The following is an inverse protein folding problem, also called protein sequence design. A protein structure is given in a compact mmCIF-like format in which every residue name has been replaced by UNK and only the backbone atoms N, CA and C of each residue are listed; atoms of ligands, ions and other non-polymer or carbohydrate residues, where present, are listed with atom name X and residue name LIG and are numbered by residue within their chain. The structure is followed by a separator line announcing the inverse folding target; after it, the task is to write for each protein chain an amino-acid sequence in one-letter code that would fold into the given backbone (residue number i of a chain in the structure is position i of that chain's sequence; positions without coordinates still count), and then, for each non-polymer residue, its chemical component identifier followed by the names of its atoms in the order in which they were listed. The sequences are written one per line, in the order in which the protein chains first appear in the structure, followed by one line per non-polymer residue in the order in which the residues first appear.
data_IF_817512108382
#
_entry.id   IF_817512108382
#
_cell.length_a   1.000
_cell.length_b   1.000
_cell.length_c   1.000
_cell.angle_alpha   90.00
_cell.angle_beta   90.00
_cell.angle_gamma   90.00
#
_symmetry.space_group_name_H-M   'P 1'
#
loop_
_entity.id
_entity.type
_entity.pdbx_description
1 polymer ?
#
# COMPACT_ATOMS: atom_id res chain seq x y z
N UNK A 1 -53.87 -3.65 30.77
CA UNK A 1 -53.75 -3.81 29.57
C UNK A 1 -52.66 -3.09 28.98
N UNK A 2 -51.79 -3.00 28.18
CA UNK A 2 -50.77 -2.46 28.08
C UNK A 2 -51.12 -1.81 26.56
N UNK A 3 -51.31 -0.45 26.30
CA UNK A 3 -52.01 0.42 24.65
C UNK A 3 -50.27 0.46 24.50
N UNK A 4 -49.81 -0.36 23.65
CA UNK A 4 -48.94 0.02 22.47
C UNK A 4 -49.13 1.26 22.10
N UNK A 5 -48.80 2.57 22.26
CA UNK A 5 -49.03 3.86 21.37
C UNK A 5 -48.49 3.73 20.66
N UNK A 6 -49.39 3.68 19.04
CA UNK A 6 -48.99 3.81 17.80
C UNK A 6 -47.97 5.13 17.34
N UNK A 7 -48.54 5.89 18.02
CA UNK A 7 -47.59 7.41 18.17
C UNK A 7 -46.01 6.97 18.85
N UNK A 8 -45.67 6.07 19.53
CA UNK A 8 -44.38 6.18 20.13
C UNK A 8 -43.56 5.07 19.10
N UNK A 9 -44.06 3.84 18.52
CA UNK A 9 -43.90 3.29 17.48
C UNK A 9 -43.51 4.29 16.28
N UNK A 10 -44.31 5.24 15.79
CA UNK A 10 -43.76 5.69 14.49
C UNK A 10 -42.60 6.83 14.73
N UNK A 11 -42.81 7.34 15.84
CA UNK A 11 -41.48 8.32 16.26
C UNK A 11 -40.35 7.36 16.70
N UNK A 12 -40.57 6.31 17.24
CA UNK A 12 -39.04 5.46 16.96
C UNK A 12 -38.90 4.78 15.59
N UNK A 13 -39.98 4.69 14.70
CA UNK A 13 -39.39 4.48 13.00
C UNK A 13 -39.02 5.72 12.67
N UNK A 14 -39.33 6.41 12.89
CA UNK A 14 -39.09 8.32 12.23
C UNK A 14 -37.57 7.95 12.69
N UNK A 15 -37.12 7.86 14.18
CA UNK A 15 -35.74 7.95 14.59
C UNK A 15 -34.86 7.20 13.83
N UNK A 16 -35.31 5.68 13.81
CA UNK A 16 -34.46 4.43 12.84
C UNK A 16 -34.30 5.41 11.44
N UNK A 17 -35.35 5.82 11.00
CA UNK A 17 -35.31 6.73 9.25
C UNK A 17 -33.99 7.42 9.21
N UNK A 18 -34.28 8.45 10.14
CA UNK A 18 -32.74 9.49 10.20
C UNK A 18 -31.56 9.08 10.30
N UNK A 19 -31.71 7.43 11.31
CA UNK A 19 -30.26 7.32 11.56
C UNK A 19 -29.67 6.53 10.01
N UNK A 20 -30.55 5.65 9.61
CA UNK A 20 -30.44 4.91 8.40
C UNK A 20 -29.73 5.75 7.02
N UNK A 21 -30.17 7.14 7.05
CA UNK A 21 -30.28 8.26 6.44
C UNK A 21 -28.84 8.83 6.48
N UNK A 22 -28.18 8.89 7.90
CA UNK A 22 -26.86 9.46 8.24
C UNK A 22 -25.95 7.62 8.60
N UNK A 23 -25.80 7.19 7.55
CA UNK A 23 -25.38 6.00 7.42
C UNK A 23 -24.35 6.62 6.30
N UNK A 24 -22.86 6.43 6.94
CA UNK A 24 -21.80 7.21 5.87
C UNK A 24 -21.87 6.43 4.86
N UNK A 25 -22.46 7.18 3.34
CA UNK A 25 -22.29 6.82 2.89
C UNK A 25 -20.78 6.41 2.11
N UNK A 26 -20.30 5.18 2.34
CA UNK A 26 -19.11 4.72 1.46
C UNK A 26 -18.94 5.28 -0.08
N UNK A 27 -18.66 6.65 0.00
CA UNK A 27 -18.76 7.53 -1.59
C UNK A 27 -17.82 6.66 -1.80
N UNK A 28 -17.33 5.69 -3.31
CA UNK A 28 -16.02 5.05 -3.28
C UNK A 28 -15.12 6.43 -3.62
N UNK A 29 -14.44 6.44 -2.89
CA UNK A 29 -12.86 7.67 -2.65
C UNK A 29 -12.44 7.42 -4.38
N UNK A 30 -12.55 8.71 -4.81
CA UNK A 30 -12.03 8.45 -6.08
C UNK A 30 -10.53 8.20 -6.07
N UNK A 31 -10.08 6.56 -5.90
CA UNK A 31 -8.38 6.60 -6.49
C UNK A 31 -8.02 7.00 -7.45
N UNK A 32 -7.72 8.06 -7.18
CA UNK A 32 -6.90 9.21 -7.84
C UNK A 32 -6.42 8.45 -8.95
N UNK A 33 -6.34 8.01 -10.13
CA UNK A 33 -5.88 6.88 -11.26
C UNK A 33 -4.32 6.90 -11.27
N UNK A 34 -3.50 8.04 -10.78
CA UNK A 34 -2.32 7.85 -10.88
C UNK A 34 -1.65 7.12 -9.16
N UNK A 35 -2.63 7.26 -8.46
CA UNK A 35 -1.75 6.74 -6.91
C UNK A 35 -0.91 5.96 -6.98
N UNK A 36 -1.54 4.70 -7.53
CA UNK A 36 -0.78 3.58 -7.47
C UNK A 36 0.78 3.53 -8.53
N UNK A 37 0.40 4.02 -9.36
CA UNK A 37 1.72 4.72 -10.76
C UNK A 37 2.83 5.21 -10.29
N UNK A 38 2.09 5.92 -9.41
CA UNK A 38 3.36 7.11 -8.65
C UNK A 38 4.21 6.53 -7.64
N UNK A 39 2.91 5.45 -6.75
CA UNK A 39 3.93 5.11 -5.30
C UNK A 39 4.94 3.74 -6.25
N UNK A 40 4.31 2.76 -7.13
CA UNK A 40 4.83 1.73 -7.70
C UNK A 40 6.43 2.69 -8.74
N UNK A 41 6.68 3.87 -8.98
CA UNK A 41 7.57 4.64 -9.64
C UNK A 41 8.10 5.05 -8.52
N UNK A 42 7.89 5.66 -7.56
CA UNK A 42 8.51 5.96 -6.24
C UNK A 42 8.98 4.59 -5.52
N UNK A 43 8.45 3.28 -5.33
CA UNK A 43 9.46 2.21 -5.24
C UNK A 43 10.17 1.54 -5.91
N UNK A 44 10.22 1.39 -6.70
CA UNK A 44 10.70 1.47 -8.11
C UNK A 44 12.23 2.48 -7.59
N UNK A 45 12.11 4.01 -7.52
CA UNK A 45 13.56 4.54 -7.40
C UNK A 45 13.99 4.40 -5.91
N UNK A 46 13.10 4.14 -5.11
CA UNK A 46 13.59 4.14 -3.68
C UNK A 46 14.42 2.25 -3.77
N UNK A 47 14.41 1.67 -3.98
CA UNK A 47 14.99 0.01 -4.32
C UNK A 47 16.32 0.42 -5.64
N UNK A 48 16.30 1.40 -6.12
CA UNK A 48 17.61 1.96 -7.42
C UNK A 48 18.69 2.25 -6.44
N UNK A 49 18.00 3.17 -5.28
CA UNK A 49 18.54 4.03 -4.52
C UNK A 49 19.27 3.22 -2.89
N UNK A 50 18.99 2.57 -2.71
CA UNK A 50 19.34 1.60 -1.50
C UNK A 50 20.47 0.52 -2.24
N UNK A 51 20.39 -0.09 -3.50
CA UNK A 51 20.69 -0.61 -4.36
C UNK A 51 22.32 0.19 -4.37
N UNK A 52 22.22 1.60 -4.93
CA UNK A 52 23.09 2.16 -5.39
C UNK A 52 24.03 2.66 -3.99
N UNK A 53 23.59 2.70 -2.77
CA UNK A 53 23.96 3.19 -1.84
C UNK A 53 24.46 2.12 -1.14
N UNK A 54 23.95 0.59 -1.14
CA UNK A 54 24.77 -0.14 -0.86
C UNK A 54 26.09 -0.50 -1.49
N UNK A 55 26.29 -0.74 -2.93
CA UNK A 55 27.33 -0.40 -3.78
C UNK A 55 28.25 0.65 -3.45
N UNK A 56 27.94 1.97 -3.02
CA UNK A 56 29.24 3.05 -2.48
C UNK A 56 29.72 2.60 -1.22
N UNK A 57 28.84 2.29 -0.40
CA UNK A 57 29.29 1.68 1.19
C UNK A 57 30.02 0.55 1.02
N UNK A 58 30.12 -0.67 -0.08
CA UNK A 58 31.21 -1.40 0.00
C UNK A 58 32.36 -0.76 -0.95
N UNK A 59 32.10 -0.35 -1.74
CA UNK A 59 33.58 0.49 -2.27
C UNK A 59 34.01 1.57 -1.23
N UNK A 60 33.31 1.86 -0.72
CA UNK A 60 34.26 3.13 0.42
C UNK A 60 34.72 2.20 1.40
N UNK A 61 34.02 0.97 1.87
CA UNK A 61 34.44 0.33 2.87
C UNK A 61 35.93 -0.70 2.42
N UNK A 62 36.02 -0.76 0.87
CA UNK A 62 37.13 -1.43 0.29
C UNK A 62 38.38 -0.39 0.06
N UNK A 63 38.09 0.98 -0.13
CA UNK A 63 39.07 1.87 0.04
C UNK A 63 39.56 2.03 1.55
N UNK A 64 39.01 1.41 2.43
CA UNK A 64 39.27 1.62 3.83
C UNK A 64 39.33 2.97 4.16
N UNK A 65 37.96 3.59 4.29
CA UNK A 65 37.72 4.39 4.86
C UNK A 65 36.74 4.55 6.08
N UNK A 66 37.83 5.07 7.00
CA UNK A 66 37.61 5.14 8.53
C UNK A 66 35.89 5.52 8.98
N UNK A 67 35.55 6.07 7.89
CA UNK A 67 33.52 6.22 8.31
C UNK A 67 32.84 5.46 8.17
N UNK A 68 33.38 4.48 7.27
CA UNK A 68 32.52 3.36 7.19
C UNK A 68 32.53 1.96 7.78
N UNK A 69 31.84 1.53 8.59
CA UNK A 69 31.74 0.19 9.16
C UNK A 69 31.06 -0.74 8.56
N UNK A 70 32.11 -2.06 8.35
CA UNK A 70 31.22 -3.36 7.53
C UNK A 70 30.35 -4.00 8.34
N UNK A 71 29.51 -3.24 9.63
CA UNK A 71 28.14 -3.87 10.14
C UNK A 71 27.14 -2.64 9.07
N UNK A 72 27.67 -1.70 8.66
CA UNK A 72 26.43 -0.76 8.07
C UNK A 72 26.40 -1.42 6.40
N UNK A 73 27.56 -1.33 5.96
CA UNK A 73 27.39 -2.38 4.56
C UNK A 73 26.77 -3.25 4.68
N UNK A 74 26.54 -4.33 5.63
CA UNK A 74 26.24 -5.33 5.72
C UNK A 74 24.19 -5.24 6.11
N UNK A 75 24.47 -4.49 6.36
CA UNK A 75 22.75 -3.78 7.05
C UNK A 75 22.45 -2.73 5.40
N UNK A 76 23.12 -2.33 4.88
CA UNK A 76 22.65 -1.83 3.54
C UNK A 76 22.41 -3.05 2.68
N UNK A 77 23.03 -3.74 2.27
CA UNK A 77 22.94 -5.01 1.34
C UNK A 77 22.17 -5.57 1.69
N UNK A 78 21.73 -6.02 3.05
CA UNK A 78 20.28 -7.15 3.83
C UNK A 78 19.10 -5.94 3.04
N UNK A 79 19.22 -4.32 3.12
CA UNK A 79 17.97 -3.38 3.08
C UNK A 79 17.92 -3.70 1.36
N UNK A 80 18.93 -3.63 0.09
CA UNK A 80 18.80 -3.40 -0.87
C UNK A 80 18.33 -5.13 -1.61
N UNK A 81 19.32 -6.41 -1.09
CA UNK A 81 18.10 -7.16 -1.20
C UNK A 81 16.98 -7.97 -1.23
N UNK A 82 16.04 -7.68 0.64
CA UNK A 82 15.29 -7.60 1.09
C UNK A 82 14.22 -6.81 -0.05
N UNK A 83 14.39 -5.37 -0.08
CA UNK A 83 13.66 -4.65 -0.90
C UNK A 83 13.64 -4.92 -2.49
N UNK A 84 14.60 -5.53 -2.92
CA UNK A 84 14.96 -6.17 -4.88
C UNK A 84 13.84 -7.35 -4.66
N UNK A 85 13.85 -8.02 -3.61
CA UNK A 85 12.84 -9.40 -3.77
C UNK A 85 11.96 -8.62 -3.42
N UNK A 86 11.43 -8.00 -2.68
CA UNK A 86 9.58 -7.45 -2.12
C UNK A 86 8.95 -6.62 -3.69
N UNK A 87 9.88 -6.09 -4.44
CA UNK A 87 9.97 -5.81 -6.06
C UNK A 87 9.67 -6.53 -7.00
N UNK A 88 10.36 -7.78 -6.76
CA UNK A 88 10.32 -8.77 -7.98
C UNK A 88 8.97 -9.41 -7.87
N UNK A 89 8.26 -9.62 -6.41
CA UNK A 89 7.04 -10.14 -6.47
C UNK A 89 5.75 -9.09 -6.72
N UNK A 90 6.07 -7.62 -6.40
CA UNK A 90 4.77 -6.95 -6.82
C UNK A 90 4.65 -6.81 -8.55
N UNK A 91 6.43 -6.73 -9.35
CA UNK A 91 6.28 -7.22 -10.63
C UNK A 91 5.65 -8.44 -11.41
N UNK A 92 6.11 -9.64 -10.66
CA UNK A 92 5.12 -10.81 -10.93
C UNK A 92 3.52 -10.61 -10.72
N UNK A 93 2.99 -9.95 -9.91
CA UNK A 93 2.07 -9.73 -9.36
C UNK A 93 1.14 -8.82 -10.86
N UNK A 94 1.61 -8.00 -11.16
CA UNK A 94 1.96 -6.71 -12.34
C UNK A 94 1.49 -7.96 -13.28
N UNK A 95 2.47 -8.78 -13.75
CA UNK A 95 2.65 -9.02 -15.00
C UNK A 95 1.61 -10.54 -15.06
N UNK A 96 1.10 -10.88 -13.76
CA UNK A 96 -0.11 -11.96 -13.27
C UNK A 96 -1.58 -11.07 -13.54
N UNK A 97 -1.67 -9.65 -12.76
CA UNK A 97 -3.10 -9.39 -12.94
C UNK A 97 -2.98 -8.63 -14.85
N UNK A 98 -2.23 -8.57 -15.45
CA UNK A 98 -2.21 -8.27 -17.10
C UNK A 98 -3.00 -9.64 -17.81
N UNK A 99 -2.02 -11.01 -17.46
CA UNK A 99 -2.71 -11.70 -17.59
C UNK A 99 -4.16 -12.27 -17.45
N UNK A 100 -4.29 -11.84 -16.53
CA UNK A 100 -5.69 -12.33 -15.84
C UNK A 100 -6.37 -11.45 -16.49
N UNK A 101 -6.29 -10.04 -16.58
CA UNK A 101 -7.30 -9.55 -17.85
C UNK A 101 -7.77 -9.88 -18.95
N UNK A 102 -6.34 -10.32 -19.17
CA UNK A 102 -6.24 -10.82 -21.15
C UNK A 102 -7.50 -12.46 -21.23
N UNK A 103 -6.85 -13.13 -20.28
CA UNK A 103 -7.76 -14.46 -20.04
C UNK A 103 -9.27 -14.23 -19.68
N UNK A 104 -9.55 -12.92 -19.24
CA UNK A 104 -10.97 -13.17 -18.51
C UNK A 104 -11.83 -13.12 -20.13
N UNK A 105 -13.12 -14.03 -19.80
CA UNK A 105 -14.00 -14.40 -21.34
C UNK A 105 -14.77 -13.08 -21.17
N UNK A 106 -14.66 -12.51 -22.38
CA UNK A 106 -16.15 -11.18 -22.96
C UNK A 106 -16.97 -12.06 -22.71
#
# INVERSE_FOLDING_TARGET
MNQIDAGDLLARMRTLADMAQRSPSIAPETVKENSFHSMFTEAVNGVNNLSANASDLVSRFEMHDPNVNITEVMVALQKANLSFQAMTQVRNQLVNAYQDIMNMPI
#
